data_IF_301471971780
#
_entry.id   IF_301471971780
#
_cell.length_a   1.000
_cell.length_b   1.000
_cell.length_c   1.000
_cell.angle_alpha   90.00
_cell.angle_beta   90.00
_cell.angle_gamma   90.00
#
_symmetry.space_group_name_H-M   'P 1'
#
loop_
_entity.id
_entity.type
_entity.pdbx_description
1 polymer ?
#
# COMPACT_ATOMS: atom_id res chain seq x y z
N UNK A 1 22.26 35.96 -14.64
CA UNK A 1 20.88 35.89 -13.49
C UNK A 1 20.60 34.76 -14.62
N UNK A 2 19.62 33.81 -13.76
CA UNK A 2 19.04 31.95 -14.37
C UNK A 2 17.73 32.56 -13.78
N UNK A 3 16.91 32.54 -14.63
CA UNK A 3 15.56 32.45 -14.25
C UNK A 3 14.72 31.45 -14.26
N UNK A 4 14.38 31.03 -12.73
CA UNK A 4 13.67 30.08 -12.50
C UNK A 4 12.15 30.10 -12.92
N UNK A 5 11.91 29.63 -14.06
CA UNK A 5 10.61 29.51 -14.33
C UNK A 5 10.23 28.25 -13.79
N UNK A 6 9.07 28.66 -12.66
CA UNK A 6 8.11 27.55 -11.82
C UNK A 6 7.36 27.12 -12.96
N UNK A 7 7.35 25.93 -13.64
CA UNK A 7 6.98 24.88 -14.57
C UNK A 7 5.47 24.54 -13.97
N UNK A 8 4.48 24.94 -14.66
CA UNK A 8 3.50 24.04 -14.66
C UNK A 8 3.06 22.99 -15.48
N UNK A 9 3.13 21.44 -15.21
CA UNK A 9 2.23 20.74 -15.87
C UNK A 9 1.53 20.95 -16.84
N UNK A 10 1.37 21.26 -17.93
CA UNK A 10 0.32 20.82 -19.30
C UNK A 10 0.14 19.39 -19.81
N UNK A 11 -0.93 18.52 -19.01
CA UNK A 11 -0.64 17.05 -19.95
C UNK A 11 -1.26 17.22 -21.04
N UNK A 12 -0.32 17.00 -22.29
CA UNK A 12 -0.63 16.67 -24.11
C UNK A 12 -1.29 15.22 -23.95
N UNK A 13 -2.25 15.87 -24.56
CA UNK A 13 -3.44 14.83 -25.23
C UNK A 13 -4.42 14.69 -26.72
N UNK A 14 -3.31 15.37 -27.11
CA UNK A 14 -3.33 16.03 -28.94
C UNK A 14 -3.59 15.16 -30.00
N UNK A 15 -5.06 14.31 -29.70
CA UNK A 15 -4.52 12.59 -30.51
C UNK A 15 -6.02 12.75 -31.01
N UNK A 16 -7.03 13.08 -31.10
CA UNK A 16 -8.69 13.29 -31.17
C UNK A 16 -9.76 14.11 -30.78
N UNK A 17 -9.58 15.51 -31.08
CA UNK A 17 -10.39 15.94 -30.85
C UNK A 17 -11.48 17.10 -31.97
N UNK A 18 -11.41 16.98 -32.85
CA UNK A 18 -11.94 17.55 -34.48
C UNK A 18 -13.43 17.13 -34.69
N UNK A 19 -13.97 16.39 -34.07
CA UNK A 19 -15.22 15.44 -33.83
C UNK A 19 -16.49 15.30 -32.96
N UNK A 20 -15.86 15.94 -31.79
CA UNK A 20 -16.79 16.07 -30.69
C UNK A 20 -17.36 16.85 -29.38
N UNK A 21 -17.09 18.31 -30.81
CA UNK A 21 -17.46 19.76 -29.74
C UNK A 21 -18.74 20.30 -29.96
N UNK A 22 -19.83 19.25 -30.81
CA UNK A 22 -21.18 19.42 -30.63
C UNK A 22 -21.94 19.06 -29.37
N UNK A 23 -22.21 19.81 -27.87
CA UNK A 23 -23.09 18.84 -27.04
C UNK A 23 -22.66 18.95 -25.63
N UNK A 24 -21.47 19.45 -25.29
CA UNK A 24 -20.93 19.88 -24.38
C UNK A 24 -20.65 21.25 -23.74
N UNK A 25 -21.80 21.69 -22.52
CA UNK A 25 -21.67 22.34 -21.73
C UNK A 25 -20.41 22.67 -20.98
N UNK A 26 -19.63 22.13 -21.17
CA UNK A 26 -18.58 22.67 -20.53
C UNK A 26 -16.68 22.52 -21.34
N UNK A 27 -16.29 23.49 -21.22
CA UNK A 27 -14.68 23.74 -22.43
C UNK A 27 -14.12 23.10 -21.46
N UNK A 28 -12.71 22.90 -22.91
CA UNK A 28 -11.32 21.74 -22.38
C UNK A 28 -10.81 22.13 -21.27
N UNK A 29 -11.04 23.57 -21.05
CA UNK A 29 -9.91 24.12 -19.83
C UNK A 29 -10.94 23.53 -18.37
N UNK A 30 -12.14 23.63 -18.54
CA UNK A 30 -12.98 23.53 -16.75
C UNK A 30 -12.82 22.01 -16.74
N UNK A 31 -13.13 21.03 -17.53
CA UNK A 31 -12.49 19.64 -17.25
C UNK A 31 -11.42 19.46 -16.72
N UNK A 32 -10.45 19.91 -17.42
CA UNK A 32 -8.61 19.86 -17.18
C UNK A 32 -8.80 20.46 -15.47
N UNK A 33 -9.41 21.72 -15.15
CA UNK A 33 -9.47 21.92 -13.98
C UNK A 33 -10.16 21.33 -13.20
N UNK A 34 -11.07 20.90 -13.19
CA UNK A 34 -11.97 20.26 -12.40
C UNK A 34 -11.47 18.89 -11.97
N UNK A 35 -10.48 17.94 -13.17
CA UNK A 35 -9.62 16.97 -13.01
C UNK A 35 -9.01 17.41 -12.32
N UNK A 36 -7.79 18.45 -12.44
CA UNK A 36 -7.03 18.33 -11.55
C UNK A 36 -7.18 18.60 -10.04
N UNK A 37 -8.20 19.33 -9.85
CA UNK A 37 -8.30 19.72 -8.39
C UNK A 37 -8.36 18.38 -7.74
N UNK A 38 -9.44 17.37 -8.37
CA UNK A 38 -9.78 16.07 -7.71
C UNK A 38 -8.43 15.53 -7.36
N UNK A 39 -7.89 15.45 -8.41
CA UNK A 39 -6.34 14.96 -8.30
C UNK A 39 -5.33 15.41 -7.10
N UNK A 40 -5.58 16.98 -6.85
CA UNK A 40 -4.58 17.22 -5.84
C UNK A 40 -5.02 17.20 -4.73
N UNK A 41 -6.64 16.78 -4.26
CA UNK A 41 -6.84 16.14 -3.02
C UNK A 41 -6.26 14.82 -2.77
N UNK A 42 -6.14 14.50 -4.07
CA UNK A 42 -5.51 12.53 -3.63
C UNK A 42 -4.24 12.86 -2.99
N UNK A 43 -3.38 13.90 -4.24
CA UNK A 43 -1.59 13.74 -4.09
C UNK A 43 -1.19 14.95 -2.74
N UNK A 44 -2.74 15.58 -2.37
CA UNK A 44 -2.18 15.95 -0.71
C UNK A 44 -1.93 15.27 0.14
N UNK A 45 -3.37 14.05 0.24
CA UNK A 45 -3.29 13.15 0.66
C UNK A 45 -2.18 12.51 1.01
N UNK A 46 -1.95 11.62 -0.40
CA UNK A 46 -0.74 11.01 -0.46
C UNK A 46 0.91 11.66 0.19
N UNK A 47 0.82 13.00 -0.25
CA UNK A 47 2.12 13.72 0.07
C UNK A 47 2.25 13.43 1.81
N UNK A 48 0.76 13.97 2.33
CA UNK A 48 0.97 13.83 3.84
C UNK A 48 1.37 12.37 4.62
N UNK A 49 0.80 11.05 3.98
CA UNK A 49 1.65 10.41 4.40
C UNK A 49 2.50 9.80 4.07
N UNK A 50 2.99 10.50 2.95
CA UNK A 50 4.32 9.70 2.56
C UNK A 50 5.27 10.73 3.69
N UNK A 51 4.98 12.16 3.55
CA UNK A 51 6.34 12.46 4.97
C UNK A 51 5.74 11.95 6.35
N UNK A 52 4.64 11.60 6.45
CA UNK A 52 4.27 11.07 7.52
C UNK A 52 4.93 9.75 8.18
N UNK A 53 5.41 9.27 6.96
CA UNK A 53 5.70 7.64 6.90
C UNK A 53 7.54 8.10 6.72
N UNK A 54 7.83 8.95 6.36
CA UNK A 54 9.45 9.01 6.39
C UNK A 54 9.69 9.94 7.69
N UNK A 55 8.86 10.51 8.02
CA UNK A 55 8.93 10.85 9.47
C UNK A 55 9.09 10.00 11.13
N UNK A 56 8.07 8.90 10.61
CA UNK A 56 8.43 7.84 11.36
C UNK A 56 9.45 6.99 11.29
N UNK A 57 9.91 6.58 9.98
CA UNK A 57 11.28 6.28 9.74
C UNK A 57 12.70 6.63 10.44
N UNK A 58 12.25 8.31 9.89
CA UNK A 58 13.60 9.01 10.85
C UNK A 58 13.65 8.92 12.32
N UNK A 59 12.67 8.82 12.42
CA UNK A 59 12.43 8.43 14.55
C UNK A 59 12.55 7.17 14.61
N UNK A 60 12.28 6.47 13.49
CA UNK A 60 13.12 5.26 14.26
C UNK A 60 14.55 4.80 14.10
N UNK A 61 14.92 5.21 13.46
CA UNK A 61 16.29 5.20 12.87
C UNK A 61 17.46 5.95 14.09
N UNK A 62 16.51 7.20 14.44
CA UNK A 62 17.17 7.59 15.43
C UNK A 62 17.40 6.55 16.72
N UNK A 63 15.84 6.51 17.53
CA UNK A 63 15.96 5.24 17.83
C UNK A 63 17.22 4.34 18.16
N UNK A 64 17.50 3.44 16.87
CA UNK A 64 18.09 2.39 16.82
C UNK A 64 19.86 2.78 16.75
N UNK A 65 19.85 4.03 16.51
CA UNK A 65 21.51 5.05 16.43
C UNK A 65 21.83 5.27 18.04
N UNK A 66 20.78 5.49 18.79
CA UNK A 66 21.24 6.05 20.23
C UNK A 66 21.26 4.41 20.93
N UNK A 67 19.82 3.57 20.43
CA UNK A 67 20.13 2.02 21.44
C UNK A 67 21.32 1.45 20.69
N UNK A 68 22.31 1.82 19.73
CA UNK A 68 23.27 1.13 18.85
C UNK A 68 24.71 1.44 20.10
N UNK A 69 25.04 2.92 19.90
CA UNK A 69 25.27 3.92 20.33
C UNK A 69 25.53 3.59 21.93
N UNK A 70 24.80 3.10 22.62
CA UNK A 70 24.73 2.94 23.96
C UNK A 70 23.90 3.64 24.86
N UNK A 71 23.23 4.55 24.36
CA UNK A 71 22.81 6.01 25.30
C UNK A 71 22.03 5.70 26.71
N UNK A 72 22.11 6.39 27.21
CA UNK A 72 20.95 6.10 28.25
C UNK A 72 19.98 6.39 28.26
N UNK A 73 19.63 7.45 28.11
CA UNK A 73 18.15 7.91 26.91
C UNK A 73 18.12 7.86 25.54
N UNK A 74 17.08 7.22 25.27
CA UNK A 74 16.39 7.04 23.97
C UNK A 74 15.14 7.12 23.81
N UNK A 75 15.11 7.80 22.30
CA UNK A 75 13.87 8.36 21.79
C UNK A 75 12.79 7.06 21.48
N UNK A 76 11.78 7.36 22.13
CA UNK A 76 10.30 6.66 21.73
C UNK A 76 10.38 5.75 20.36
N UNK A 77 10.68 4.76 20.61
CA UNK A 77 10.03 3.62 19.41
C UNK A 77 8.76 3.83 18.79
N UNK A 78 8.37 4.41 17.49
CA UNK A 78 7.29 4.92 16.94
C UNK A 78 6.63 3.45 16.60
N UNK A 79 5.37 3.13 17.23
CA UNK A 79 4.57 2.02 16.89
C UNK A 79 3.99 1.95 15.21
N UNK A 80 3.89 2.85 14.41
CA UNK A 80 3.63 2.91 13.20
C UNK A 80 4.64 2.13 12.13
N UNK A 81 6.04 1.71 12.58
CA UNK A 81 7.03 1.03 12.08
C UNK A 81 6.44 -0.76 11.87
N UNK A 82 5.69 -0.75 12.50
CA UNK A 82 4.77 -2.08 12.85
C UNK A 82 3.83 -2.77 11.54
N UNK A 83 3.01 -1.64 11.00
CA UNK A 83 2.89 -1.68 9.55
C UNK A 83 3.37 -2.22 8.24
N UNK A 84 4.78 -2.24 8.24
CA UNK A 84 5.63 -3.06 7.59
C UNK A 84 6.08 -4.38 7.74
N UNK A 85 4.91 -4.70 8.93
CA UNK A 85 5.89 -6.49 8.99
C UNK A 85 3.90 -7.32 9.13
N UNK A 86 3.51 -6.94 7.68
CA UNK A 86 2.33 -7.57 7.84
C UNK A 86 2.30 -9.26 7.59
N UNK A 87 3.41 -9.97 7.91
CA UNK A 87 3.42 -11.32 8.22
C UNK A 87 3.12 -11.99 9.32
N UNK A 88 3.98 -10.77 10.51
CA UNK A 88 4.05 -11.12 11.75
C UNK A 88 2.53 -10.63 12.43
N UNK A 89 1.51 -9.48 11.90
CA UNK A 89 0.64 -9.04 11.89
C UNK A 89 -0.52 -10.85 11.74
N UNK A 90 -0.29 -11.05 10.43
CA UNK A 90 -1.03 -12.02 9.77
C UNK A 90 -1.19 -12.69 11.11
N UNK A 91 0.46 -13.27 11.70
CA UNK A 91 0.44 -14.40 12.82
C UNK A 91 -0.21 -14.15 13.88
N UNK A 92 -0.46 -13.02 14.60
CA UNK A 92 -0.98 -12.25 15.57
C UNK A 92 -2.39 -12.18 15.48
N UNK A 93 -3.35 -11.95 13.96
CA UNK A 93 -4.42 -12.16 14.17
C UNK A 93 -4.63 -13.64 14.12
N UNK A 94 -3.98 -14.53 13.38
CA UNK A 94 -4.36 -16.28 14.30
C UNK A 94 -4.27 -16.52 15.40
N UNK A 95 -3.41 -15.98 16.33
CA UNK A 95 -3.02 -16.24 17.12
C UNK A 95 -4.21 -15.82 18.69
N UNK A 96 -5.17 -14.03 18.11
CA UNK A 96 -5.88 -14.16 18.53
C UNK A 96 -7.11 -14.58 18.25
N UNK A 97 -7.25 -15.29 17.08
CA UNK A 97 -8.48 -16.18 16.82
C UNK A 97 -8.57 -17.50 17.89
N UNK A 98 -7.15 -18.01 17.37
CA UNK A 98 -7.22 -19.24 17.98
C UNK A 98 -7.32 -19.82 19.61
N UNK A 99 -6.91 -18.59 20.14
CA UNK A 99 -6.20 -18.40 21.72
C UNK A 99 -6.42 -17.34 22.87
N UNK A 100 -7.56 -16.54 21.57
CA UNK A 100 -7.86 -15.17 22.38
C UNK A 100 -7.18 -14.12 22.86
N UNK A 101 -5.53 -14.56 22.75
CA UNK A 101 -4.92 -13.65 23.41
C UNK A 101 -4.24 -12.46 22.19
N UNK A 102 -4.39 -11.51 22.72
CA UNK A 102 -4.04 -10.39 21.97
C UNK A 102 -2.10 -9.82 21.91
N UNK A 103 -1.70 -10.14 21.05
CA UNK A 103 -0.16 -9.92 20.95
C UNK A 103 0.39 -8.58 21.46
N UNK A 104 0.78 -8.68 22.57
CA UNK A 104 1.35 -7.50 23.32
C UNK A 104 2.81 -7.15 22.64
N UNK A 105 3.66 -7.82 21.94
CA UNK A 105 4.45 -7.84 21.12
C UNK A 105 4.77 -6.62 19.79
N UNK A 106 3.97 -6.79 19.06
CA UNK A 106 3.27 -5.96 17.96
C UNK A 106 1.96 -5.60 17.95
N UNK A 107 1.17 -4.63 18.80
CA UNK A 107 0.19 -4.94 18.83
C UNK A 107 -0.73 -3.86 17.99
N UNK A 108 0.43 -2.71 17.91
CA UNK A 108 -0.11 -1.94 16.42
C UNK A 108 0.09 -2.49 15.17
N UNK A 109 1.03 -3.36 14.39
CA UNK A 109 0.59 -4.05 13.38
C UNK A 109 -0.93 -5.15 13.06
N UNK A 110 -0.95 -5.39 14.64
CA UNK A 110 -1.88 -5.95 14.52
C UNK A 110 -3.16 -4.71 13.85
N UNK A 111 -3.13 -3.73 14.83
CA UNK A 111 -3.95 -2.90 14.69
C UNK A 111 -4.87 -2.48 12.96
N UNK A 112 -3.56 -1.85 12.85
CA UNK A 112 -3.17 -1.35 11.16
C UNK A 112 -3.39 -2.38 10.30
N UNK A 113 -3.23 -3.87 10.54
CA UNK A 113 -3.57 -4.94 9.46
C UNK A 113 -5.11 -5.15 9.13
N UNK A 114 -5.86 -4.82 10.81
CA UNK A 114 -7.35 -4.63 10.28
C UNK A 114 -7.96 -3.63 9.83
N UNK A 115 -6.94 -2.22 10.05
CA UNK A 115 -7.77 -1.53 9.66
C UNK A 115 -7.37 -1.17 8.25
N UNK A 116 -6.30 -1.81 7.70
CA UNK A 116 -5.86 -1.33 6.12
C UNK A 116 -7.13 -2.71 5.43
N UNK A 117 -7.42 -3.95 6.43
CA UNK A 117 -8.35 -5.00 5.80
C UNK A 117 -9.69 -4.70 5.34
N UNK A 118 -10.21 -3.63 6.39
CA UNK A 118 -11.44 -2.88 6.95
C UNK A 118 -12.00 -2.06 5.84
N UNK A 119 -10.49 -0.99 5.44
CA UNK A 119 -10.69 -0.42 4.56
C UNK A 119 -10.63 -1.08 3.35
N UNK A 120 -10.01 -2.13 2.88
CA UNK A 120 -10.53 -2.89 1.55
C UNK A 120 -11.68 -3.33 1.73
N UNK A 121 -12.62 -3.68 2.97
CA UNK A 121 -13.84 -4.30 2.62
C UNK A 121 -14.71 -3.04 2.30
N UNK A 122 -14.61 -1.99 3.20
CA UNK A 122 -15.43 -0.65 2.90
C UNK A 122 -15.52 0.10 1.85
N UNK A 123 -14.16 0.43 1.80
CA UNK A 123 -13.67 1.42 0.49
C UNK A 123 -13.26 0.70 -0.74
N UNK A 124 -12.92 -0.69 -0.80
CA UNK A 124 -12.21 -0.68 -2.04
C UNK A 124 -11.08 -0.88 -1.10
N UNK A 125 -10.30 -1.26 -2.30
CA UNK A 125 -8.84 -1.40 -2.31
C UNK A 125 -8.23 0.05 -2.20
N UNK A 126 -8.28 1.09 -1.98
CA UNK A 126 -8.38 2.20 -1.43
C UNK A 126 -6.96 2.51 -1.05
N UNK A 127 -6.52 1.92 0.01
CA UNK A 127 -5.46 2.17 0.64
C UNK A 127 -4.22 2.16 -0.42
N UNK A 128 -4.27 1.16 -1.29
CA UNK A 128 -2.77 1.03 -1.50
C UNK A 128 -2.69 2.74 -2.76
N UNK A 129 -3.64 3.41 -2.79
CA UNK A 129 -3.73 4.58 -3.71
C UNK A 129 -3.70 5.52 -3.01
N UNK A 130 -4.31 5.62 -1.86
CA UNK A 130 -4.29 7.05 -1.20
C UNK A 130 -3.76 7.09 0.26
N UNK A 131 -2.76 6.16 0.83
CA UNK A 131 -2.32 5.71 2.37
C UNK A 131 -1.13 5.12 1.78
N UNK A 132 -1.06 4.23 0.73
CA UNK A 132 0.40 3.32 1.25
C UNK A 132 1.78 3.83 0.44
N UNK A 133 2.82 3.96 1.33
CA UNK A 133 4.17 4.46 0.87
C UNK A 133 4.19 3.98 -0.97
N UNK A 134 4.55 2.65 -0.50
CA UNK A 134 4.98 1.83 -1.59
C UNK A 134 3.56 2.29 -3.22
N UNK A 135 2.38 2.88 -2.58
CA UNK A 135 1.66 3.24 -3.83
C UNK A 135 2.10 4.69 -4.59
N UNK A 136 2.64 5.72 -3.68
CA UNK A 136 3.19 6.28 -4.26
C UNK A 136 4.77 6.67 -4.76
N UNK A 137 5.71 5.81 -4.47
CA UNK A 137 6.83 5.69 -4.96
C UNK A 137 6.28 4.55 -6.51
N UNK A 138 5.52 3.93 -7.07
CA UNK A 138 5.15 3.61 -7.80
C UNK A 138 4.21 4.32 -8.62
N UNK A 139 3.69 5.49 -8.31
CA UNK A 139 2.66 6.80 -8.81
C UNK A 139 4.13 7.86 -9.82
N UNK A 140 5.53 7.53 -8.39
CA UNK A 140 6.30 8.70 -9.12
C UNK A 140 7.03 7.94 -9.95
N UNK A 141 7.31 6.53 -9.84
CA UNK A 141 8.25 5.95 -11.35
C UNK A 141 6.99 5.77 -12.48
N UNK A 142 5.94 5.83 -12.66
CA UNK A 142 4.88 5.54 -13.50
C UNK A 142 5.33 7.44 -14.09
N UNK A 143 5.42 8.18 -13.53
CA UNK A 143 5.57 9.59 -14.19
C UNK A 143 6.78 9.58 -14.60
N UNK A 144 7.70 8.97 -14.17
CA UNK A 144 9.75 8.94 -14.38
C UNK A 144 9.51 8.20 -15.75
N UNK A 145 8.68 7.08 -15.62
CA UNK A 145 8.51 6.11 -16.83
C UNK A 145 7.83 7.01 -18.23
N UNK A 146 7.10 8.08 -17.98
CA UNK A 146 6.13 8.84 -19.07
C UNK A 146 7.59 10.00 -19.78
N UNK A 147 8.37 10.27 -18.75
CA UNK A 147 9.22 11.25 -18.96
C UNK A 147 10.53 10.60 -19.89
N UNK A 148 10.47 9.41 -19.50
CA UNK A 148 11.54 8.69 -20.56
C UNK A 148 10.94 7.67 -21.63
N UNK A 149 9.99 7.56 -21.28
CA UNK A 149 9.41 6.36 -22.49
C UNK A 149 7.91 7.41 -22.78
N UNK A 150 7.80 7.40 -24.44
CA UNK A 150 6.91 8.09 -25.03
C UNK A 150 5.41 7.02 -24.62
N UNK A 151 5.55 5.63 -24.51
CA UNK A 151 4.19 4.50 -23.78
C UNK A 151 4.92 3.50 -23.17
N UNK A 152 4.05 3.09 -21.85
CA UNK A 152 4.81 2.13 -21.02
C UNK A 152 4.30 0.86 -22.41
N UNK A 153 5.27 -0.18 -22.01
CA UNK A 153 5.05 -1.47 -22.48
C UNK A 153 3.56 -1.74 -21.60
N UNK A 154 3.19 -2.30 -22.94
CA UNK A 154 1.73 -3.12 -22.35
C UNK A 154 1.83 -4.74 -22.55
N UNK A 155 2.04 -5.37 -21.30
CA UNK A 155 1.90 -7.24 -21.22
C UNK A 155 1.11 -7.49 -22.24
N UNK A 156 1.11 -8.57 -23.09
CA UNK A 156 0.32 -9.94 -23.83
C UNK A 156 -0.96 -10.15 -22.36
N UNK A 157 -1.90 -10.12 -22.76
CA UNK A 157 -3.34 -10.22 -21.62
C UNK A 157 -2.81 -11.76 -20.98
N UNK A 158 -2.53 -12.43 -21.33
CA UNK A 158 -2.44 -14.21 -21.36
C UNK A 158 -1.58 -14.09 -19.93
N UNK A 159 -0.41 -13.68 -20.71
CA UNK A 159 1.16 -13.23 -19.74
C UNK A 159 0.82 -12.81 -18.71
N UNK A 160 0.36 -11.26 -18.74
CA UNK A 160 -0.64 -10.72 -17.63
C UNK A 160 -1.09 -11.57 -16.62
N UNK A 161 -1.95 -12.27 -16.85
CA UNK A 161 -2.80 -12.85 -15.56
C UNK A 161 -1.59 -13.88 -15.17
N UNK A 162 -1.11 -14.53 -16.15
CA UNK A 162 0.04 -15.60 -15.06
C UNK A 162 1.11 -14.74 -14.39
N UNK A 163 1.58 -13.71 -14.77
CA UNK A 163 2.49 -12.90 -13.45
C UNK A 163 1.73 -12.61 -12.57
N UNK A 164 0.10 -11.89 -12.54
CA UNK A 164 -0.50 -11.72 -11.58
C UNK A 164 -0.74 -12.67 -10.52
N UNK A 165 -0.87 -14.08 -10.90
CA UNK A 165 -0.71 -15.21 -10.17
C UNK A 165 0.23 -15.49 -9.53
N UNK A 166 1.14 -15.00 -9.38
CA UNK A 166 2.13 -15.26 -8.37
C UNK A 166 2.14 -14.29 -7.34
N UNK A 167 1.50 -13.25 -7.08
CA UNK A 167 1.41 -12.17 -6.19
C UNK A 167 0.31 -13.51 -5.09
N UNK A 168 -0.72 -14.35 -5.55
CA UNK A 168 -1.80 -15.11 -5.15
C UNK A 168 -1.33 -16.35 -4.76
N UNK A 169 0.11 -16.53 -5.39
CA UNK A 169 0.56 -18.32 -5.35
C UNK A 169 1.68 -17.61 -3.80
N UNK A 170 2.25 -16.42 -3.74
CA UNK A 170 3.06 -15.87 -2.73
C UNK A 170 1.78 -16.54 -0.99
N UNK A 171 0.61 -15.38 -1.86
CA UNK A 171 -0.59 -15.03 -0.09
C UNK A 171 -0.80 -16.70 -0.04
N UNK A 172 -0.48 -17.37 -0.94
CA UNK A 172 -1.14 -18.83 -0.58
C UNK A 172 -0.21 -19.37 -0.06
N UNK A 173 0.96 -19.47 -0.39
CA UNK A 173 2.14 -20.00 0.45
C UNK A 173 2.26 -19.36 1.81
N UNK A 174 2.37 -18.11 2.20
CA UNK A 174 2.15 -17.88 3.69
C UNK A 174 0.96 -18.51 4.32
N UNK A 175 -0.05 -18.30 4.17
CA UNK A 175 -1.05 -18.69 4.09
C UNK A 175 -1.33 -20.63 4.85
N UNK A 176 -0.77 -21.15 3.94
CA UNK A 176 -0.75 -22.15 4.05
C UNK A 176 0.54 -22.80 5.19
N UNK A 177 1.67 -22.09 4.92
CA UNK A 177 2.25 -22.17 6.42
C UNK A 177 2.00 -22.00 7.72
N UNK A 178 1.01 -20.57 7.87
CA UNK A 178 0.67 -20.01 8.54
C UNK A 178 -0.74 -20.86 9.89
N UNK A 179 -1.54 -20.30 8.59
CA UNK A 179 -2.43 -21.18 9.33
C UNK A 179 -2.88 -22.91 9.13
N UNK A 180 -2.34 -23.47 8.28
CA UNK A 180 -2.15 -24.69 8.75
C UNK A 180 -1.06 -25.39 9.12
N UNK A 181 0.06 -25.30 8.70
CA UNK A 181 1.30 -26.10 8.92
C UNK A 181 1.69 -25.46 10.46
N UNK A 182 1.16 -24.31 11.11
CA UNK A 182 1.97 -23.64 12.37
C UNK A 182 0.75 -24.31 13.37
N UNK A 183 1.26 -24.96 14.43
CA UNK A 183 0.28 -25.66 15.43
C UNK A 183 -0.02 -24.11 16.56
N UNK A 184 -0.85 -23.99 17.31
CA UNK A 184 -0.95 -22.99 18.35
C UNK A 184 0.48 -22.52 19.29
N UNK A 185 0.96 -24.22 19.23
CA UNK A 185 2.14 -23.73 20.34
C UNK A 185 3.30 -23.11 19.50
N UNK A 186 3.57 -23.48 18.59
CA UNK A 186 4.45 -23.60 17.54
C UNK A 186 4.37 -21.83 17.16
N UNK A 187 2.78 -21.20 17.27
CA UNK A 187 2.72 -19.85 17.09
C UNK A 187 3.27 -19.01 18.23
N UNK A 188 2.63 -19.41 19.01
CA UNK A 188 3.23 -18.30 20.35
C UNK A 188 4.72 -18.10 20.16
N UNK A 189 5.61 -19.73 20.52
CA UNK A 189 7.07 -19.54 20.57
C UNK A 189 7.24 -18.43 19.91
N UNK A 190 7.06 -18.64 18.36
CA UNK A 190 7.65 -18.11 17.25
C UNK A 190 7.41 -16.49 17.61
N UNK A 191 5.89 -15.98 17.90
CA UNK A 191 5.25 -14.70 18.58
C UNK A 191 6.58 -13.89 19.27
N UNK A 192 6.41 -14.94 20.73
CA UNK A 192 7.64 -14.50 21.47
C UNK A 192 9.12 -14.12 21.67
N UNK A 193 9.44 -15.49 20.34
CA UNK A 193 10.52 -15.15 20.08
C UNK A 193 11.70 -13.91 19.85
N UNK A 194 13.09 -13.98 20.23
CA UNK A 194 13.71 -12.80 19.92
C UNK A 194 13.98 -11.79 18.35
N UNK A 195 14.03 -13.36 17.41
CA UNK A 195 13.45 -13.31 15.90
C UNK A 195 12.38 -12.12 15.89
N UNK A 196 11.20 -12.16 15.95
CA UNK A 196 10.07 -11.44 16.20
C UNK A 196 9.93 -10.48 16.69
N UNK A 197 10.60 -9.95 17.97
CA UNK A 197 10.57 -8.95 19.08
C UNK A 197 11.53 -7.90 18.52
N UNK A 198 12.21 -8.46 17.68
CA UNK A 198 13.47 -7.21 16.63
C UNK A 198 13.07 -7.14 14.89
N UNK A 199 11.88 -7.80 14.86
CA UNK A 199 11.94 -8.07 12.68
C UNK A 199 12.07 -7.12 12.76
N UNK A 200 11.41 -5.87 13.00
CA UNK A 200 11.51 -4.09 12.66
C UNK A 200 12.64 -3.79 12.77
N UNK A 201 13.52 -3.72 13.83
CA UNK A 201 15.24 -3.31 14.02
C UNK A 201 15.84 -4.42 12.72
N UNK A 202 15.59 -5.12 12.09
CA UNK A 202 16.27 -6.25 11.58
C UNK A 202 15.94 -5.66 9.82
N UNK A 203 14.76 -5.69 9.64
CA UNK A 203 13.93 -5.04 8.70
C UNK A 203 14.61 -3.52 7.99
N UNK A 204 14.82 -2.75 9.20
CA UNK A 204 15.59 -1.42 8.81
C UNK A 204 17.22 -1.77 8.61
N UNK A 205 17.93 -1.83 9.50
CA UNK A 205 19.74 -2.56 9.38
C UNK A 205 19.03 -3.47 7.32
N UNK A 206 18.52 -4.12 7.23
CA UNK A 206 18.31 -4.74 5.78
C UNK A 206 18.61 -3.61 4.84
N UNK A 207 17.78 -2.52 4.83
CA UNK A 207 17.99 -1.36 4.14
C UNK A 207 18.99 -0.28 4.75
N UNK A 208 20.05 -0.61 5.91
CA UNK A 208 20.81 0.32 5.76
C UNK A 208 22.38 0.04 5.26
N UNK A 209 22.23 -1.68 5.51
CA UNK A 209 23.10 -2.29 5.15
C UNK A 209 22.56 -3.42 3.78
N UNK A 210 22.39 -3.14 2.77
CA UNK A 210 21.83 -4.40 1.60
C UNK A 210 22.73 -4.84 1.42
N UNK A 211 22.88 -6.30 1.20
CA UNK A 211 23.38 -7.34 0.90
C UNK A 211 23.61 -7.40 -0.38
N UNK A 212 24.71 -7.82 -1.19
CA UNK A 212 24.53 -7.77 -2.86
C UNK A 212 23.15 -8.23 -3.62
N UNK A 213 22.76 -9.17 -3.49
CA UNK A 213 20.94 -9.97 -3.54
C UNK A 213 19.82 -8.96 -3.53
N UNK A 214 20.03 -8.06 -1.97
CA UNK A 214 19.24 -6.81 -2.24
C UNK A 214 18.98 -6.02 -3.30
N UNK A 215 20.43 -5.25 -3.22
CA UNK A 215 20.62 -4.82 -4.14
C UNK A 215 20.40 -4.85 -5.76
N UNK A 216 20.72 -5.96 -5.87
CA UNK A 216 20.22 -6.54 -7.56
C UNK A 216 18.67 -6.87 -7.56
N UNK A 217 17.99 -7.35 -6.69
CA UNK A 217 16.53 -7.47 -6.41
C UNK A 217 15.83 -6.06 -6.95
N UNK A 218 16.37 -5.22 -5.69
CA UNK A 218 15.52 -3.98 -6.02
C UNK A 218 15.69 -3.11 -7.02
N UNK A 219 16.75 -3.12 -7.64
CA UNK A 219 17.32 -2.63 -8.84
C UNK A 219 16.66 -2.99 -10.48
N UNK A 220 16.40 -4.21 -10.05
CA UNK A 220 15.75 -5.14 -11.05
C UNK A 220 14.13 -4.86 -11.14
N UNK A 221 13.38 -4.54 -9.68
CA UNK A 221 12.32 -4.44 -9.74
C UNK A 221 12.25 -3.26 -9.74
N UNK A 222 12.96 -2.25 -9.26
CA UNK A 222 12.59 -0.93 -10.12
C UNK A 222 12.78 -0.19 -11.86
N UNK A 223 13.85 -1.02 -12.46
CA UNK A 223 13.57 -1.30 -13.76
C UNK A 223 13.00 -2.12 -14.38
N UNK A 224 12.57 -3.16 -13.76
CA UNK A 224 10.93 -3.45 -14.56
C UNK A 224 9.86 -2.70 -14.38
N UNK A 225 9.52 -1.48 -13.07
CA UNK A 225 8.75 -1.04 -12.90
C UNK A 225 8.89 0.58 -13.96
N UNK A 226 9.71 0.63 -14.26
CA UNK A 226 9.81 1.79 -15.87
C UNK A 226 9.51 1.11 -16.77
N UNK A 227 9.28 0.03 -16.83
CA UNK A 227 9.39 -0.69 -18.56
C UNK A 227 6.84 -0.99 -17.93
N UNK A 228 7.21 -1.71 -17.27
CA UNK A 228 5.69 -2.17 -16.54
C UNK A 228 5.26 -1.08 -15.46
N UNK A 229 4.56 -0.80 -15.78
CA UNK A 229 3.19 -0.05 -14.43
C UNK A 229 2.92 -0.65 -13.65
N UNK A 230 3.28 -0.48 -12.38
CA UNK A 230 3.44 -0.91 -11.07
C UNK A 230 3.79 -1.99 -11.00
N UNK A 231 4.61 -2.70 -11.24
CA UNK A 231 5.39 -4.40 -11.29
C UNK A 231 4.99 -4.68 -9.83
N UNK A 232 5.46 -4.15 -9.09
CA UNK A 232 5.32 -4.95 -7.51
C UNK A 232 3.92 -4.45 -6.94
N UNK A 233 3.21 -3.97 -7.06
CA UNK A 233 1.97 -3.78 -6.38
C UNK A 233 0.71 -4.81 -7.47
N UNK A 234 1.25 -4.81 -8.85
CA UNK A 234 1.08 -5.81 -9.75
C UNK A 234 0.81 -7.36 -9.53
N UNK A 235 2.29 -7.53 -9.18
CA UNK A 235 2.68 -9.10 -9.35
C UNK A 235 3.17 -9.68 -8.18
N UNK A 236 3.75 -8.91 -7.66
CA UNK A 236 4.79 -9.84 -7.04
C UNK A 236 3.84 -9.31 -4.84
N UNK A 237 2.90 -8.01 -4.95
CA UNK A 237 2.81 -8.03 -3.43
C UNK A 237 1.42 -8.83 -2.89
N UNK A 238 1.94 -9.60 -2.13
CA UNK A 238 0.75 -10.45 -1.72
C UNK A 238 0.24 -9.76 -0.50
N UNK A 239 -0.09 -8.54 0.12
CA UNK A 239 -0.52 -7.83 0.27
C UNK A 239 -1.63 -7.44 -0.48
N UNK A 240 -1.22 -6.22 -1.71
CA UNK A 240 -2.00 -6.51 -2.38
C UNK A 240 -2.51 -7.13 -3.41
N UNK A 241 -2.56 -8.63 -2.92
CA UNK A 241 -3.33 -9.98 -3.76
C UNK A 241 -4.65 -10.34 -2.24
N UNK A 242 -4.13 -10.38 -0.55
CA UNK A 242 -5.31 -10.22 -0.01
C UNK A 242 -6.38 -8.94 0.01
N UNK A 243 -5.63 -7.35 -0.21
CA UNK A 243 -6.52 -6.80 -0.28
C UNK A 243 -8.03 -6.33 -1.78
N UNK A 244 -6.98 -7.00 -2.85
CA UNK A 244 -8.08 -7.44 -3.95
C UNK A 244 -8.86 -8.33 -3.70
N UNK A 245 -8.69 -9.72 -3.01
CA UNK A 245 -9.87 -10.41 -3.11
C UNK A 245 -10.93 -9.91 -1.92
N UNK A 246 -10.34 -9.34 -0.84
CA UNK A 246 -11.00 -8.46 0.39
C UNK A 246 -12.34 -7.73 -0.18
N UNK A 247 -11.30 -6.54 -1.21
CA UNK A 247 -12.08 -5.73 -2.16
C UNK A 247 -13.29 -6.15 -2.60
N UNK A 248 -13.35 -7.32 -3.31
CA UNK A 248 -14.32 -8.00 -3.92
C UNK A 248 -15.76 -8.04 -3.71
N UNK A 249 -15.85 -7.79 -1.96
CA UNK A 249 -16.89 -8.20 -0.81
C UNK A 249 -17.23 -6.95 -0.84
N UNK A 250 -16.03 -5.63 -1.32
CA UNK A 250 -17.17 -4.02 -1.14
C UNK A 250 -18.15 -3.77 -2.01
N UNK A 251 -19.10 -2.93 -1.32
CA UNK A 251 -19.97 -2.53 -1.73
C UNK A 251 -20.34 -1.22 -2.97
N UNK A 252 -19.14 -0.45 -2.50
CA UNK A 252 -18.51 0.15 -3.16
C UNK A 252 -17.60 0.13 -4.55
N UNK A 253 -18.27 0.48 -5.75
CA UNK A 253 -17.54 0.38 -7.05
C UNK A 253 -18.24 0.84 -7.86
N UNK A 254 -17.16 1.53 -8.97
CA UNK A 254 -16.93 1.70 -9.94
C UNK A 254 -17.83 1.92 -10.88
N UNK A 255 -19.03 2.52 -11.13
CA UNK A 255 -19.86 2.07 -11.97
C UNK A 255 -20.24 3.23 -12.99
N UNK A 256 -20.54 2.51 -14.32
CA UNK A 256 -20.51 3.57 -15.46
C UNK A 256 -22.22 3.13 -15.46
N UNK A 257 -22.74 4.63 -16.11
CA UNK A 257 -24.34 4.54 -17.20
C UNK A 257 -23.99 4.24 -18.08
N UNK A 258 -24.56 3.48 -19.40
CA UNK A 258 -24.24 3.45 -20.43
C UNK A 258 -25.19 3.88 -21.35
N UNK A 259 -26.18 4.86 -20.66
CA UNK A 259 -27.14 5.71 -21.40
C UNK A 259 -26.54 6.68 -21.64
N UNK A 260 -25.57 7.43 -20.53
CA UNK A 260 -25.04 8.40 -20.40
C UNK A 260 -23.55 8.58 -21.51
N UNK A 261 -22.99 7.13 -21.52
CA UNK A 261 -21.70 7.29 -21.93
C UNK A 261 -21.38 7.14 -23.64
N UNK A 262 -20.17 8.12 -24.27
CA UNK A 262 -20.40 8.46 -25.29
C UNK A 262 -18.59 7.69 -26.13
N UNK A 263 -18.40 6.50 -24.98
CA UNK A 263 -17.44 5.50 -25.52
C UNK A 263 -16.09 6.10 -26.04
N UNK A 264 -15.63 7.32 -25.27
CA UNK A 264 -14.43 7.98 -25.57
C UNK A 264 -13.64 7.51 -24.95
N UNK A 265 -12.94 5.90 -24.09
CA UNK A 265 -12.13 5.15 -23.74
C UNK A 265 -11.19 5.69 -23.01
N UNK A 266 -11.44 7.37 -22.30
CA UNK A 266 -10.20 8.23 -21.53
C UNK A 266 -10.18 6.94 -20.50
N UNK A 267 -11.47 6.65 -19.62
CA UNK A 267 -11.33 6.20 -18.78
C UNK A 267 -10.33 5.18 -18.85
N UNK A 268 -10.55 4.18 -19.22
CA UNK A 268 -9.59 3.09 -19.54
C UNK A 268 -8.20 3.78 -19.87
N UNK A 269 -7.52 4.97 -20.76
CA UNK A 269 -6.25 4.69 -20.83
C UNK A 269 -5.96 5.73 -20.04
N UNK A 270 -6.53 6.28 -19.05
CA UNK A 270 -5.94 7.02 -17.76
C UNK A 270 -5.81 5.93 -16.64
N UNK A 271 -6.22 4.65 -16.56
CA UNK A 271 -6.00 3.81 -15.05
C UNK A 271 -4.84 2.88 -15.37
N UNK A 272 -4.49 3.34 -14.43
CA UNK A 272 -2.57 2.89 -14.23
C UNK A 272 -2.80 1.33 -14.07
N UNK A 273 -3.92 -0.01 -13.68
CA UNK A 273 -3.97 -1.17 -13.37
C UNK A 273 -4.54 -1.87 -15.11
N UNK A 274 -4.56 -0.78 -16.13
CA UNK A 274 -4.71 -1.06 -17.49
C UNK A 274 -6.39 -1.59 -17.76
N UNK A 275 -7.48 -1.46 -16.99
CA UNK A 275 -8.75 -1.88 -16.89
C UNK A 275 -9.66 -1.36 -18.23
N UNK A 276 -10.21 -2.45 -18.46
CA UNK A 276 -11.32 -1.64 -19.37
C UNK A 276 -12.38 -1.18 -18.66
N UNK A 277 -12.31 -0.43 -18.59
CA UNK A 277 -13.33 0.73 -17.46
C UNK A 277 -14.93 1.03 -18.73
N UNK A 278 -14.12 1.51 -19.80
CA UNK A 278 -15.37 1.54 -21.30
C UNK A 278 -16.06 0.63 -20.76
N UNK A 279 -15.64 -0.64 -20.96
CA UNK A 279 -16.58 -1.66 -21.33
C UNK A 279 -17.34 -2.21 -19.74
N UNK A 280 -16.91 -1.86 -18.73
CA UNK A 280 -17.41 -2.51 -17.55
C UNK A 280 -18.76 -1.34 -17.48
N UNK A 281 -19.65 -2.15 -16.68
CA UNK A 281 -20.67 -1.60 -16.03
C UNK A 281 -20.61 -1.39 -14.72
N UNK A 282 -19.73 -2.55 -14.32
CA UNK A 282 -19.19 -2.07 -12.53
C UNK A 282 -18.09 -2.68 -12.70
N UNK A 283 -17.18 -2.19 -12.46
CA UNK A 283 -15.48 -2.32 -12.36
C UNK A 283 -15.80 -3.16 -10.75
N UNK A 284 -14.99 -4.65 -11.74
CA UNK A 284 -14.87 -5.74 -10.22
C UNK A 284 -13.59 -6.31 -10.66
N UNK A 285 -12.74 -5.86 -11.19
CA UNK A 285 -11.35 -6.32 -10.99
C UNK A 285 -10.86 -5.68 -9.52
N UNK A 286 -10.22 -6.61 -8.83
CA UNK A 286 -9.04 -6.69 -7.84
C UNK A 286 -8.04 -6.45 -7.86
N UNK A 287 -7.13 -5.47 -8.94
CA UNK A 287 -6.41 -4.79 -9.34
C UNK A 287 -7.10 -3.07 -9.12
N UNK A 288 -7.92 -2.81 -9.25
CA UNK A 288 -8.86 -1.61 -9.33
C UNK A 288 -8.49 -1.05 -7.56
N UNK A 289 -7.23 -0.42 -7.32
CA UNK A 289 -6.90 0.37 -6.49
C UNK A 289 -7.69 1.60 -6.20
N UNK A 290 -9.05 1.76 -6.54
CA UNK A 290 -9.55 2.82 -6.21
C UNK A 290 -9.37 4.55 -6.29
N UNK A 291 -8.00 4.78 -7.05
CA UNK A 291 -7.66 6.02 -7.30
C UNK A 291 -8.82 7.17 -7.80
N UNK A 292 -9.71 6.94 -8.31
CA UNK A 292 -10.52 7.74 -9.60
C UNK A 292 -10.52 8.58 -10.09
N UNK A 293 -9.30 7.85 -10.81
CA UNK A 293 -8.54 8.54 -11.91
C UNK A 293 -9.84 8.62 -13.07
N UNK A 294 -10.48 7.62 -13.17
CA UNK A 294 -11.34 7.28 -14.42
C UNK A 294 -12.80 7.91 -14.00
N UNK A 295 -12.98 8.34 -12.67
CA UNK A 295 -14.29 9.22 -12.52
C UNK A 295 -13.75 10.73 -13.22
N UNK A 296 -12.60 10.74 -12.77
CA UNK A 296 -12.36 12.55 -12.92
C UNK A 296 -12.18 12.94 -14.33
N UNK A 297 -11.53 12.08 -15.43
CA UNK A 297 -11.28 12.36 -16.39
C UNK A 297 -12.74 12.29 -17.62
N UNK A 298 -13.67 12.08 -16.77
CA UNK A 298 -14.77 11.03 -17.84
C UNK A 298 -15.26 12.65 -18.09
N UNK A 299 -15.30 13.08 -19.25
CA UNK A 299 -15.97 14.28 -20.15
C UNK A 299 -17.63 14.62 -19.27
N UNK A 300 -18.74 13.48 -19.88
CA UNK A 300 -19.80 13.42 -19.26
C UNK A 300 -19.83 13.34 -17.87
N UNK A 301 -20.74 14.07 -17.16
CA UNK A 301 -20.91 14.04 -15.81
C UNK A 301 -21.80 13.30 -15.59
N UNK A 302 -21.92 12.36 -14.30
CA UNK A 302 -22.34 11.55 -13.90
C UNK A 302 -22.27 10.23 -14.68
N UNK A 303 -21.65 9.87 -15.24
CA UNK A 303 -21.19 9.13 -16.24
C UNK A 303 -20.59 7.69 -15.52
N UNK A 304 -19.70 8.04 -15.00
CA UNK A 304 -19.00 7.16 -14.21
C UNK A 304 -18.80 8.03 -12.71
N UNK A 305 -19.46 6.87 -11.25
CA UNK A 305 -19.50 7.34 -10.14
C UNK A 305 -18.62 6.41 -9.46
N UNK A 306 -18.20 6.42 -8.47
CA UNK A 306 -18.39 5.65 -7.08
C UNK A 306 -19.34 5.34 -6.66
N UNK A 307 -19.88 4.45 -6.60
CA UNK A 307 -21.52 4.12 -6.15
C UNK A 307 -21.85 2.30 -5.44
N UNK A 308 -22.94 2.41 -4.51
CA UNK A 308 -23.28 0.82 -4.15
C UNK A 308 -24.01 -0.11 -5.36
N UNK A 309 -24.32 -0.81 -5.42
CA UNK A 309 -25.59 -1.20 -6.54
C UNK A 309 -26.80 -0.62 -6.47
N UNK A 310 -27.08 -0.63 -8.34
CA UNK A 310 -27.80 0.52 -8.14
C UNK A 310 -27.93 2.08 -7.90
N UNK A 311 -26.82 2.37 -7.74
CA UNK A 311 -26.39 4.06 -7.53
C UNK A 311 -27.12 4.72 -6.39
N UNK A 312 -27.53 3.92 -5.23
CA UNK A 312 -28.58 4.13 -4.16
C UNK A 312 -27.09 5.24 -2.79
N UNK A 313 -26.46 4.78 -3.53
CA UNK A 313 -25.41 5.90 -2.20
C UNK A 313 -24.39 6.22 -3.48
N UNK A 314 -24.07 7.31 -3.79
CA UNK A 314 -22.78 7.98 -4.70
C UNK A 314 -21.64 8.69 -3.47
N UNK A 315 -20.93 8.46 -3.74
CA UNK A 315 -19.72 9.20 -3.10
C UNK A 315 -18.71 10.00 -3.77
N UNK A 316 -18.60 11.17 -3.78
CA UNK A 316 -17.72 12.16 -4.39
C UNK A 316 -16.41 12.10 -4.11
N UNK A 317 -15.30 12.02 -4.85
CA UNK A 317 -14.17 11.79 -4.23
C UNK A 317 -13.62 12.74 -3.39
N UNK A 318 -13.95 13.99 -3.03
CA UNK A 318 -13.67 14.41 -1.77
C UNK A 318 -14.21 13.78 -0.72
N UNK A 319 -15.12 13.49 -0.57
CA UNK A 319 -15.92 12.45 0.78
C UNK A 319 -15.12 11.03 0.65
N UNK A 320 -15.16 10.89 -0.28
CA UNK A 320 -14.01 9.75 -0.16
C UNK A 320 -13.12 9.42 0.62
N UNK A 321 -12.01 10.61 -0.46
CA UNK A 321 -10.76 11.44 0.44
C UNK A 321 -10.96 11.66 2.10
N UNK A 322 -11.99 12.04 2.87
CA UNK A 322 -12.24 12.16 3.84
C UNK A 322 -12.35 11.20 4.63
N UNK A 323 -13.64 10.43 3.99
CA UNK A 323 -13.75 8.60 4.57
C UNK A 323 -12.56 7.93 4.80
N UNK A 324 -11.52 7.74 3.98
CA UNK A 324 -10.25 7.05 4.22
C UNK A 324 -9.74 7.68 5.48
N UNK A 325 -9.29 9.05 5.18
CA UNK A 325 -8.45 9.67 6.32
C UNK A 325 -9.11 9.85 7.91
N UNK A 326 -10.64 10.18 7.56
CA UNK A 326 -11.44 9.45 9.05
C UNK A 326 -11.28 8.26 9.90
N UNK A 327 -11.41 7.26 8.94
CA UNK A 327 -11.64 5.88 9.13
C UNK A 327 -9.82 5.28 9.93
N UNK A 328 -8.80 5.79 9.15
CA UNK A 328 -7.78 5.27 9.55
C UNK A 328 -7.09 6.03 10.58
N UNK A 329 -6.84 7.15 10.74
CA UNK A 329 -6.83 8.22 12.21
C UNK A 329 -7.69 7.77 13.35
N UNK A 330 -8.96 8.05 13.13
CA UNK A 330 -10.11 7.56 14.00
C UNK A 330 -9.41 5.87 14.31
N UNK A 331 -9.49 5.38 13.75
CA UNK A 331 -8.77 3.81 14.18
C UNK A 331 -8.20 3.66 15.03
N UNK A 332 -6.66 4.55 14.56
CA UNK A 332 -5.72 4.45 15.28
C UNK A 332 -5.58 5.22 16.89
N UNK A 333 -6.70 6.14 16.52
CA UNK A 333 -7.30 6.86 18.09
C UNK A 333 -7.52 5.97 18.90
N UNK A 334 -8.76 5.30 18.29
CA UNK A 334 -9.81 4.14 18.94
C UNK A 334 -8.49 2.98 19.62
N UNK A 335 -8.02 2.78 18.61
CA UNK A 335 -6.73 1.75 19.72
C UNK A 335 -5.65 2.36 20.35
N UNK A 336 -5.33 3.35 20.08
CA UNK A 336 -4.31 4.34 21.45
C UNK A 336 -5.55 4.38 22.55
N UNK A 337 -6.58 5.05 22.82
CA UNK A 337 -7.31 4.87 23.82
C UNK A 337 -7.92 3.91 24.61
N UNK A 338 -7.60 2.42 23.64
CA UNK A 338 -7.58 0.92 24.21
C UNK A 338 -6.60 0.16 24.81
N UNK A 339 -5.40 1.03 24.34
CA UNK A 339 -3.92 0.38 24.99
C UNK A 339 -3.65 -0.55 24.18
N UNK A 340 -4.06 -0.78 22.87
CA UNK A 340 -3.77 -1.44 21.76
C UNK A 340 -2.80 -1.55 21.16
N UNK A 341 -1.67 -0.04 20.97
CA UNK A 341 -1.26 0.77 19.96
C UNK A 341 0.32 0.83 20.47
N UNK A 342 0.91 0.42 22.22
CA UNK A 342 1.84 0.69 22.54
C UNK A 342 2.62 -0.87 22.59
N UNK A 343 3.81 -1.72 22.39
CA UNK A 343 4.18 -2.72 22.53
C UNK A 343 4.93 -2.86 24.01
N UNK A 344 5.23 -3.95 24.49
CA UNK A 344 5.59 -4.02 25.91
C UNK A 344 6.71 -4.64 25.96
N UNK A 345 7.67 -4.58 25.04
CA UNK A 345 9.05 -4.78 25.18
C UNK A 345 9.51 -3.83 25.85
N UNK A 346 10.83 -4.37 27.05
CA UNK A 346 11.46 -3.70 27.72
C UNK A 346 12.73 -2.62 27.20
N UNK A 347 13.34 -1.65 27.45
CA UNK A 347 14.41 -0.91 26.50
C UNK A 347 15.60 -2.29 26.33
N UNK A 348 15.75 -2.61 28.15
CA UNK A 348 17.16 -3.32 28.26
C UNK A 348 17.05 -4.82 27.40
N UNK A 349 15.80 -5.13 27.14
CA UNK A 349 15.54 -6.12 25.90
C UNK A 349 16.40 -6.25 24.51
N UNK A 350 15.60 -4.48 24.16
CA UNK A 350 16.27 -4.15 22.79
C UNK A 350 17.79 -4.39 22.87
N UNK A 351 18.55 -3.31 24.38
CA UNK A 351 20.08 -3.19 24.35
C UNK A 351 20.54 -4.69 24.42
N UNK A 352 19.87 -5.86 24.99
CA UNK A 352 20.70 -6.82 24.60
C UNK A 352 20.67 -7.62 23.57
N UNK A 353 19.41 -7.46 22.56
CA UNK A 353 19.44 -7.80 21.41
C UNK A 353 20.07 -7.35 20.06
N UNK A 354 20.87 -5.89 20.49
CA UNK A 354 21.18 -5.23 19.27
C UNK A 354 22.38 -5.80 18.81
N UNK A 355 23.82 -6.47 19.53
CA UNK A 355 24.63 -6.64 19.26
C UNK A 355 24.57 -8.39 18.76
N UNK A 356 23.65 -9.08 18.59
CA UNK A 356 23.27 -9.93 18.06
C UNK A 356 22.44 -10.75 17.26
N UNK A 357 21.91 -9.19 16.47
CA UNK A 357 20.97 -8.74 15.03
C UNK A 357 21.48 -9.93 14.21
N UNK A 358 23.27 -9.81 13.93
CA UNK A 358 23.16 -10.19 13.00
C UNK A 358 23.68 -11.92 12.82
N UNK A 359 23.02 -12.32 14.12
CA UNK A 359 23.31 -13.76 14.79
C UNK A 359 22.17 -14.83 14.94
N UNK A 360 20.73 -13.63 14.79
CA UNK A 360 19.47 -14.14 14.56
C UNK A 360 19.12 -14.63 13.41
N UNK A 361 19.87 -15.22 12.22
CA UNK A 361 19.33 -15.90 11.31
C UNK A 361 18.46 -16.89 11.33
N UNK A 362 17.18 -17.01 11.25
CA UNK A 362 16.25 -17.87 10.94
C UNK A 362 17.08 -19.11 11.47
N UNK A 363 16.94 -19.58 12.69
CA UNK A 363 17.58 -21.07 13.40
C UNK A 363 16.63 -22.41 12.78
N UNK A 364 16.38 -22.79 11.69
CA UNK A 364 15.77 -24.20 11.13
C UNK A 364 15.91 -25.07 12.65
N UNK A 365 15.41 -25.11 13.79
CA UNK A 365 15.64 -25.83 14.60
C UNK A 365 16.90 -25.87 15.73
N UNK A 366 16.40 -26.58 16.74
CA UNK A 366 17.17 -26.46 17.92
C UNK A 366 18.64 -25.27 18.07
N UNK A 367 18.74 -25.19 19.90
CA UNK A 367 19.64 -24.50 20.37
C UNK A 367 20.43 -23.40 20.01
N UNK A 368 19.74 -22.21 19.89
CA UNK A 368 20.43 -21.18 20.74
C UNK A 368 22.01 -21.55 21.76
N UNK A 369 23.10 -21.96 21.20
CA UNK A 369 24.19 -22.27 22.35
C UNK A 369 24.70 -20.75 23.26
N UNK A 370 24.51 -20.61 23.88
CA UNK A 370 24.65 -19.41 24.89
C UNK A 370 26.39 -19.52 25.02
N UNK A 371 27.22 -18.73 24.08
CA UNK A 371 28.56 -18.89 24.13
C UNK A 371 29.01 -18.42 25.21
N UNK A 372 29.60 -19.45 25.84
CA UNK A 372 30.04 -19.03 27.22
C UNK A 372 31.51 -18.15 27.04
N UNK A 373 31.84 -17.35 26.97
CA UNK A 373 32.86 -16.58 27.30
C UNK A 373 34.12 -16.96 28.19
N UNK A 374 35.17 -18.02 27.55
CA UNK A 374 36.10 -17.78 27.97
C UNK A 374 37.42 -16.86 26.98
#
# INVERSE_FOLDING_TARGET
>A
MIRIKAGGFKFDYNGSFNALAKGLRMNRGEILKKCSDAMLLRRLVQGIFAASTIWIGFRFYLFYQQLAAGAEQVVERPPGVEAFLPISSLMSLKLWIVSGDFNRIHPAGLVLFLVILLTALLLKRGFCSWVCPVGVINEMLNAVQKLLFRQPLVVRRWFDYLLRSIKYLLLGFFCWIILLKMPGSALKAFIYSPYNQIADLKMLVFFLDPSTPTIVTLSVLTLLSLLVRNVWCRYLCPYGALLGMTSWLSPWKIRRDAGSCIDCRKCTKVCPANIRVHCAGAVRSDECHACLRCVAVCPVKKTLQLSTRGHRFVIRPWMYAVCIVVFFFGSIGAARLGGFWQNNIPLERYRHYIPLLERFNHAHGGQVSEGRAR
#
